data_IF_898041389185
#
_entry.id   IF_898041389185
#
_cell.length_a   1.000
_cell.length_b   1.000
_cell.length_c   1.000
_cell.angle_alpha   90.00
_cell.angle_beta   90.00
_cell.angle_gamma   90.00
#
_symmetry.space_group_name_H-M   'P 1'
#
loop_
_entity.id
_entity.type
_entity.pdbx_description
1 polymer ?
#
# COMPACT_ATOMS: atom_id res chain seq x y z
N UNK A 1 -0.64 33.08 -24.44
CA UNK A 1 -0.71 32.08 -24.98
C UNK A 1 0.28 31.56 -24.81
N UNK A 2 0.92 29.84 -24.48
CA UNK A 2 2.60 28.88 -24.78
C UNK A 2 2.31 28.63 -25.83
N UNK A 3 3.26 28.48 -26.74
CA UNK A 3 3.64 27.57 -28.08
C UNK A 3 3.89 26.66 -27.82
N UNK A 4 3.15 25.67 -28.92
CA UNK A 4 3.25 24.03 -28.97
C UNK A 4 4.76 23.57 -28.95
N UNK A 5 5.42 24.42 -28.46
CA UNK A 5 7.19 23.89 -28.50
C UNK A 5 7.53 23.29 -27.12
N UNK A 6 7.68 21.73 -27.22
CA UNK A 6 8.06 21.09 -26.50
C UNK A 6 9.07 21.13 -25.25
N UNK A 7 10.19 22.18 -25.88
CA UNK A 7 11.28 23.08 -24.94
C UNK A 7 10.69 23.70 -23.83
N UNK A 8 9.59 25.08 -24.58
CA UNK A 8 9.17 25.74 -24.02
C UNK A 8 8.56 25.27 -22.26
N UNK A 9 7.65 23.88 -22.79
CA UNK A 9 6.60 23.18 -22.38
C UNK A 9 7.16 22.33 -21.13
N UNK A 10 8.45 21.76 -21.40
CA UNK A 10 9.64 21.26 -20.22
C UNK A 10 9.79 22.30 -18.97
N UNK A 11 10.22 23.56 -19.62
CA UNK A 11 10.78 24.50 -18.86
C UNK A 11 10.43 24.58 -17.98
N UNK A 12 9.01 24.93 -18.28
CA UNK A 12 7.43 25.20 -17.39
C UNK A 12 7.50 24.50 -16.44
N UNK A 13 7.37 22.93 -16.90
CA UNK A 13 7.25 21.64 -16.22
C UNK A 13 8.18 21.97 -14.90
N UNK A 14 9.70 21.49 -15.17
CA UNK A 14 10.54 21.19 -14.32
C UNK A 14 10.21 23.02 -12.86
N UNK A 15 9.97 23.81 -13.79
CA UNK A 15 10.19 24.77 -12.78
C UNK A 15 8.80 24.17 -11.71
N UNK A 16 7.45 24.18 -11.92
CA UNK A 16 6.27 23.93 -11.59
C UNK A 16 6.28 22.84 -11.17
N UNK A 17 6.64 21.24 -11.38
CA UNK A 17 6.67 19.89 -10.97
C UNK A 17 8.26 19.52 -9.71
N UNK A 18 9.46 19.77 -10.59
CA UNK A 18 10.69 19.46 -9.93
C UNK A 18 11.19 20.34 -9.31
N UNK A 19 10.87 21.63 -8.88
CA UNK A 19 11.10 22.52 -7.65
C UNK A 19 10.72 21.84 -6.23
N UNK A 20 11.77 21.81 -5.27
CA UNK A 20 11.84 21.90 -4.05
C UNK A 20 10.55 22.28 -3.18
N UNK A 21 9.93 23.31 -3.42
CA UNK A 21 8.83 23.95 -3.02
C UNK A 21 7.67 23.33 -3.41
N UNK A 22 7.47 22.67 -4.72
CA UNK A 22 6.03 22.27 -5.60
C UNK A 22 5.62 20.74 -4.85
N UNK A 23 6.84 19.98 -4.21
CA UNK A 23 6.60 18.75 -3.77
C UNK A 23 6.15 17.58 -4.43
N UNK A 24 6.55 17.99 -5.70
CA UNK A 24 6.25 16.77 -6.64
C UNK A 24 5.02 16.63 -6.95
N UNK A 25 3.37 17.22 -6.63
CA UNK A 25 2.64 17.53 -7.04
C UNK A 25 1.76 16.02 -7.80
N UNK A 26 0.68 15.34 -7.70
CA UNK A 26 0.51 14.94 -8.77
C UNK A 26 -0.53 15.78 -9.99
N UNK A 27 -0.89 14.73 -10.83
CA UNK A 27 -0.97 15.25 -12.58
C UNK A 27 -2.16 16.75 -12.37
N UNK A 28 -3.43 16.27 -11.45
CA UNK A 28 -4.22 17.40 -11.75
C UNK A 28 -3.65 18.51 -10.46
N UNK A 29 -3.15 18.25 -9.73
CA UNK A 29 -2.69 19.53 -9.09
C UNK A 29 -1.55 20.54 -10.02
N UNK A 30 -0.89 19.40 -10.42
CA UNK A 30 0.20 20.22 -11.28
C UNK A 30 -0.31 21.08 -12.46
N UNK A 31 -2.09 20.02 -13.06
CA UNK A 31 -2.26 20.71 -14.27
C UNK A 31 -3.29 22.55 -13.74
N UNK A 32 -3.95 22.20 -12.69
CA UNK A 32 -4.67 23.40 -12.32
C UNK A 32 -3.38 24.33 -11.59
N UNK A 33 -2.32 24.45 -11.82
CA UNK A 33 -1.25 25.57 -11.45
C UNK A 33 -0.61 25.90 -12.44
N UNK A 34 -0.52 25.11 -13.15
CA UNK A 34 0.32 25.35 -14.53
C UNK A 34 -0.62 25.86 -15.35
N UNK A 35 -2.07 25.82 -15.18
CA UNK A 35 -2.99 26.27 -16.20
C UNK A 35 -3.10 27.59 -15.48
N UNK A 36 -3.17 28.20 -14.11
CA UNK A 36 -3.47 29.52 -13.60
C UNK A 36 -2.42 30.76 -14.41
N UNK A 37 -1.66 30.17 -14.89
CA UNK A 37 -0.48 31.31 -15.52
C UNK A 37 -0.01 31.11 -17.42
N UNK A 38 -0.32 29.80 -17.76
CA UNK A 38 0.17 29.02 -19.17
C UNK A 38 -1.47 28.48 -19.21
N UNK A 39 -1.66 28.95 -21.38
CA UNK A 39 -2.70 28.00 -21.57
C UNK A 39 -2.32 28.06 -22.71
N UNK A 40 -2.24 26.85 -23.58
CA UNK A 40 -2.02 26.51 -24.78
C UNK A 40 -2.61 25.02 -25.29
N UNK A 41 -2.33 25.13 -26.39
CA UNK A 41 -3.38 23.69 -27.12
C UNK A 41 -1.95 22.37 -26.54
N UNK A 42 -2.35 21.27 -26.54
CA UNK A 42 -1.28 20.37 -26.18
C UNK A 42 -0.65 20.30 -24.91
N UNK A 43 -0.94 21.28 -24.16
CA UNK A 43 -0.62 21.57 -22.63
C UNK A 43 -0.86 20.47 -21.59
N UNK A 44 -2.37 20.52 -21.45
CA UNK A 44 -2.59 19.05 -20.96
C UNK A 44 -2.27 17.84 -20.93
N UNK A 45 -1.96 17.24 -21.88
CA UNK A 45 -1.62 15.83 -22.58
C UNK A 45 0.06 16.18 -21.76
N UNK A 46 0.88 16.66 -22.25
CA UNK A 46 1.97 17.29 -22.01
C UNK A 46 2.12 16.98 -20.44
N UNK A 47 1.62 17.87 -19.77
CA UNK A 47 1.66 18.14 -18.09
C UNK A 47 1.30 16.57 -17.62
N UNK A 48 0.26 15.89 -18.46
CA UNK A 48 -0.11 14.55 -17.47
C UNK A 48 1.15 12.93 -18.00
N UNK A 49 1.95 13.58 -18.73
CA UNK A 49 2.58 12.92 -19.37
C UNK A 49 3.91 12.90 -18.46
N UNK A 50 4.65 14.17 -18.17
CA UNK A 50 5.65 14.67 -17.26
C UNK A 50 5.49 13.96 -16.35
N UNK A 51 4.42 14.36 -15.47
CA UNK A 51 4.34 13.87 -14.46
C UNK A 51 3.93 12.47 -14.14
N UNK A 52 3.40 11.35 -14.88
CA UNK A 52 3.74 10.18 -14.95
C UNK A 52 4.89 9.32 -14.86
N UNK A 53 5.91 10.21 -16.13
CA UNK A 53 7.49 9.83 -16.14
C UNK A 53 8.25 9.94 -15.41
N UNK A 54 7.97 10.70 -13.80
CA UNK A 54 8.74 11.41 -13.17
C UNK A 54 9.39 10.04 -11.88
N UNK A 55 10.60 10.00 -12.13
CA UNK A 55 11.17 8.93 -11.33
C UNK A 55 10.47 8.88 -9.63
N UNK A 56 10.88 9.93 -9.14
CA UNK A 56 10.86 9.98 -7.33
C UNK A 56 8.97 10.29 -7.34
N UNK A 57 7.89 11.06 -8.58
CA UNK A 57 6.47 10.36 -8.23
C UNK A 57 6.38 8.89 -8.01
N UNK A 58 6.92 8.56 -9.28
CA UNK A 58 6.61 6.78 -9.47
C UNK A 58 6.96 5.88 -8.10
N UNK A 59 8.52 6.16 -7.26
CA UNK A 59 9.05 5.73 -6.66
C UNK A 59 8.09 5.71 -5.06
N UNK A 60 7.81 7.15 -5.08
CA UNK A 60 6.78 7.60 -3.84
C UNK A 60 5.63 7.29 -3.47
N UNK A 61 4.93 7.04 -4.96
CA UNK A 61 3.33 6.62 -5.11
C UNK A 61 3.20 5.13 -4.23
N UNK A 62 1.98 4.85 -3.49
CA UNK A 62 1.59 4.26 -2.74
C UNK A 62 1.15 3.16 -3.67
N UNK A 63 0.95 2.48 -3.93
CA UNK A 63 -0.14 1.58 -4.98
C UNK A 63 -0.96 1.09 -4.39
N UNK A 64 -2.02 1.82 -4.49
CA UNK A 64 -3.45 1.34 -4.35
C UNK A 64 -4.42 0.61 -4.96
N UNK A 65 -3.89 0.51 -6.48
CA UNK A 65 -4.82 -0.32 -7.36
C UNK A 65 -4.70 -1.15 -7.31
N UNK A 66 -3.87 -2.13 -7.04
CA UNK A 66 -4.03 -3.74 -6.73
C UNK A 66 -5.19 -3.97 -6.44
N UNK A 67 -5.94 -4.43 -7.01
CA UNK A 67 -7.12 -5.06 -6.61
C UNK A 67 -6.54 -6.30 -5.70
N UNK A 68 -6.72 -6.26 -4.40
CA UNK A 68 -5.85 -7.33 -3.45
C UNK A 68 -7.05 -8.66 -4.17
N UNK A 69 -5.88 -9.82 -4.57
CA UNK A 69 -6.68 -10.76 -5.26
C UNK A 69 -7.67 -11.53 -4.12
N UNK A 70 -8.61 -12.26 -4.93
CA UNK A 70 -9.33 -12.78 -3.59
C UNK A 70 -8.41 -13.53 -2.82
N UNK A 71 -8.69 -13.74 -1.76
CA UNK A 71 -7.97 -14.85 -0.97
C UNK A 71 -8.55 -16.50 -1.33
N UNK A 72 -7.33 -17.06 -1.69
CA UNK A 72 -7.69 -18.51 -1.72
C UNK A 72 -7.70 -19.55 -0.67
N UNK A 73 -8.83 -19.78 -0.45
CA UNK A 73 -9.36 -20.55 0.83
C UNK A 73 -8.63 -21.95 0.87
N UNK A 74 -8.03 -22.48 1.94
CA UNK A 74 -7.60 -23.60 2.16
C UNK A 74 -8.30 -24.47 1.89
N UNK A 75 -8.07 -25.73 1.23
CA UNK A 75 -8.92 -26.89 1.22
C UNK A 75 -9.78 -27.26 2.36
N UNK A 76 -10.62 -27.96 2.53
CA UNK A 76 -10.90 -28.30 3.81
C UNK A 76 -10.81 -29.91 4.08
N UNK A 77 -10.43 -29.51 5.26
CA UNK A 77 -9.54 -31.13 5.94
C UNK A 77 -11.16 -31.84 6.08
N UNK A 78 -10.64 -33.52 5.66
CA UNK A 78 -11.60 -34.97 5.37
C UNK A 78 -11.88 -35.56 6.59
N UNK A 79 -11.91 -34.81 7.34
CA UNK A 79 -12.27 -35.57 9.37
C UNK A 79 -10.95 -34.72 10.08
N UNK A 80 -12.37 -35.03 11.20
CA UNK A 80 -11.33 -34.03 12.68
C UNK A 80 -10.15 -34.79 12.85
N UNK A 81 -8.96 -33.53 13.68
CA UNK A 81 -7.69 -34.01 13.84
C UNK A 81 -7.03 -34.34 12.80
N UNK A 82 -7.50 -34.23 11.71
CA UNK A 82 -6.35 -34.19 10.64
C UNK A 82 -5.75 -33.16 9.93
N UNK A 83 -6.48 -32.03 10.31
CA UNK A 83 -5.37 -30.37 10.13
C UNK A 83 -5.71 -29.68 11.32
N UNK A 84 -4.96 -29.43 11.74
CA UNK A 84 -5.08 -28.33 13.18
C UNK A 84 -4.09 -27.04 12.84
N UNK A 85 -4.74 -25.96 13.19
CA UNK A 85 -4.16 -24.69 13.39
C UNK A 85 -3.97 -24.31 14.61
N UNK A 86 -2.17 -24.18 14.97
CA UNK A 86 -1.94 -23.70 15.74
C UNK A 86 -1.62 -21.62 15.73
N UNK A 87 -1.84 -21.12 16.87
CA UNK A 87 -1.93 -19.65 17.12
C UNK A 87 -1.13 -19.26 18.51
N UNK A 88 -0.53 -18.36 18.94
CA UNK A 88 -0.05 -18.17 20.08
C UNK A 88 -1.16 -16.41 20.15
N UNK A 89 -1.50 -16.20 21.82
CA UNK A 89 -2.34 -14.95 22.12
C UNK A 89 -1.03 -14.96 23.13
N UNK A 90 -0.32 -13.59 22.79
CA UNK A 90 1.28 -13.42 23.58
C UNK A 90 0.95 -12.46 24.41
N UNK A 91 1.68 -11.94 25.33
CA UNK A 91 1.61 -10.15 25.85
C UNK A 91 0.00 -9.88 26.47
N UNK A 92 -0.16 -11.43 27.18
CA UNK A 92 -1.20 -11.32 28.06
C UNK A 92 -0.47 -10.86 29.57
N UNK A 93 -1.23 -10.18 30.56
CA UNK A 93 -1.23 -9.94 32.11
C UNK A 93 -0.12 -11.29 32.33
N UNK A 94 0.57 -11.51 33.36
CA UNK A 94 0.99 -12.86 34.07
C UNK A 94 0.12 -13.17 34.96
N UNK A 95 -0.58 -13.95 34.79
CA UNK A 95 -1.51 -15.48 35.51
C UNK A 95 -0.82 -16.32 35.66
N UNK A 96 -0.85 -17.07 36.87
CA UNK A 96 -0.40 -18.51 37.06
C UNK A 96 0.68 -18.65 36.93
N UNK A 97 1.80 -17.66 36.89
CA UNK A 97 3.32 -17.81 36.18
C UNK A 97 3.04 -18.15 34.83
N UNK A 98 2.08 -17.79 33.97
CA UNK A 98 1.62 -17.86 32.66
C UNK A 98 1.65 -16.53 31.65
N UNK A 99 2.25 -16.23 30.62
CA UNK A 99 1.77 -14.38 30.00
C UNK A 99 1.57 -14.72 28.65
N UNK A 100 0.94 -16.12 28.17
CA UNK A 100 0.61 -17.03 26.31
C UNK A 100 -0.23 -17.72 26.93
N UNK A 101 -1.09 -17.53 26.11
CA UNK A 101 -1.90 -19.25 25.29
C UNK A 101 -1.66 -19.55 24.26
N UNK A 102 -1.15 -21.09 23.75
CA UNK A 102 -1.26 -21.41 22.69
C UNK A 102 -3.11 -21.76 22.77
N UNK A 103 -3.22 -21.80 21.20
CA UNK A 103 -4.80 -21.89 20.27
C UNK A 103 -4.25 -23.30 19.60
N UNK A 104 -4.80 -24.44 19.64
CA UNK A 104 -4.87 -25.33 18.63
C UNK A 104 -6.45 -25.41 18.27
N UNK A 105 -6.55 -25.43 17.07
CA UNK A 105 -7.91 -25.39 16.76
C UNK A 105 -8.06 -26.39 15.38
N UNK A 106 -9.04 -27.96 15.86
CA UNK A 106 -9.22 -28.18 14.71
C UNK A 106 -9.81 -27.90 13.45
N UNK A 107 -9.30 -28.10 12.73
CA UNK A 107 -10.00 -27.11 11.01
C UNK A 107 -11.28 -27.84 10.75
N UNK A 108 -11.41 -29.00 10.56
CA UNK A 108 -12.64 -29.40 10.86
C UNK A 108 -13.79 -28.96 11.69
N UNK A 109 -13.69 -29.77 12.47
CA UNK A 109 -15.01 -29.97 13.85
C UNK A 109 -14.92 -28.61 14.30
N UNK A 110 -13.97 -27.45 14.40
CA UNK A 110 -13.94 -26.48 15.47
C UNK A 110 -13.81 -26.57 16.91
N UNK A 111 -13.31 -27.94 16.72
CA UNK A 111 -12.88 -28.16 18.21
C UNK A 111 -11.82 -27.40 18.85
N UNK A 112 -11.52 -26.83 19.90
CA UNK A 112 -10.59 -25.42 20.22
C UNK A 112 -9.62 -26.08 21.74
N UNK A 113 -8.24 -26.33 21.74
CA UNK A 113 -7.68 -26.54 22.87
C UNK A 113 -6.40 -25.21 23.71
N UNK A 114 -6.81 -24.87 24.34
CA UNK A 114 -6.26 -23.82 25.36
C UNK A 114 -5.03 -24.32 25.85
N UNK A 115 -3.72 -23.49 25.93
CA UNK A 115 -2.87 -24.23 26.76
C UNK A 115 -2.11 -22.72 27.06
N UNK A 116 -2.41 -22.74 28.74
CA UNK A 116 -1.12 -21.75 29.07
C UNK A 116 0.05 -21.79 29.01
N UNK A 117 0.78 -20.77 28.53
CA UNK A 117 2.52 -21.26 28.36
C UNK A 117 3.10 -19.48 28.40
N UNK A 118 3.97 -19.33 28.31
CA UNK A 118 5.38 -18.22 28.16
C UNK A 118 5.66 -17.98 27.15
N UNK A 119 5.94 -16.62 26.66
CA UNK A 119 5.99 -15.90 25.06
C UNK A 119 7.70 -16.55 25.10
N UNK A 120 8.39 -16.53 26.04
CA UNK A 120 9.72 -16.77 26.04
C UNK A 120 10.18 -18.30 25.67
N UNK A 121 10.62 -18.31 24.34
CA UNK A 121 11.18 -19.75 24.24
C UNK A 121 12.67 -20.05 24.49
N UNK A 122 12.53 -20.87 25.70
CA UNK A 122 14.09 -21.57 25.61
C UNK A 122 14.85 -21.70 25.12
#
# INVERSE_FOLDING_TARGET
MVPNDPKIQLSILQKRHDSPLAGHAGQEKTLKLVKQDFHGSGMTQFIKDYVLSCQQCSRNKNIHDKKLGLPKPLPIPNGPCICLSMDFITQLPLSNSFDSILVIVDRFSKMEIFIPTMSSIN
#
